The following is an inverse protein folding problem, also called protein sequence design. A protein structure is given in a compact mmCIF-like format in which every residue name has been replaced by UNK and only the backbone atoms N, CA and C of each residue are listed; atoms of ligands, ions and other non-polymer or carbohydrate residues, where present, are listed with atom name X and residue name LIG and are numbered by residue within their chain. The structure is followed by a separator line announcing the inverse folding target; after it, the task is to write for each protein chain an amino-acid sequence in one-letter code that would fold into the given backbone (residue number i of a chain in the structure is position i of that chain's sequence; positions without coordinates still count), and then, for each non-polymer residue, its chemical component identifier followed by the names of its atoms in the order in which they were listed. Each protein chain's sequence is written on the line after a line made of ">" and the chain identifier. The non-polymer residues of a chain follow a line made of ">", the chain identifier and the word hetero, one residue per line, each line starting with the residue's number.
data_IF_465776940410
#
_entry.id   IF_465776940410
#
_cell.length_a   1.000
_cell.length_b   1.000
_cell.length_c   1.000
_cell.angle_alpha   90.00
_cell.angle_beta   90.00
_cell.angle_gamma   90.00
#
_symmetry.space_group_name_H-M   'P 1'
#
loop_
_entity.id
_entity.type
_entity.pdbx_description
1 polymer ?
#
# COMPACT_ATOMS: atom_id res chain seq x y z
N UNK A 1 13.43 25.92 -7.72
CA UNK A 1 14.06 25.56 -8.72
C UNK A 1 15.50 25.27 -8.62
N UNK A 2 15.46 23.62 -8.70
CA UNK A 2 16.76 22.81 -8.39
C UNK A 2 17.90 23.28 -9.39
N UNK A 3 17.34 23.88 -10.56
CA UNK A 3 18.34 24.06 -11.33
C UNK A 3 18.76 25.52 -11.48
N UNK A 4 18.47 26.78 -11.07
CA UNK A 4 18.91 27.49 -9.87
C UNK A 4 19.15 28.29 -9.03
N UNK A 5 18.90 27.39 -8.09
CA UNK A 5 18.84 27.51 -6.22
C UNK A 5 18.12 29.03 -6.11
N UNK A 6 17.02 28.82 -6.67
CA UNK A 6 16.27 29.80 -6.63
C UNK A 6 14.62 29.19 -5.86
N UNK A 7 14.65 30.02 -4.88
CA UNK A 7 13.53 30.12 -3.57
C UNK A 7 12.20 31.38 -3.82
N UNK A 8 11.19 30.48 -4.58
CA UNK A 8 10.10 31.82 -4.18
C UNK A 8 9.09 31.58 -2.92
N UNK A 9 8.34 32.39 -2.46
CA UNK A 9 7.73 32.04 -1.14
C UNK A 9 6.37 32.86 -1.80
N UNK A 10 5.33 31.38 -2.02
CA UNK A 10 3.62 32.26 -2.29
C UNK A 10 3.11 31.79 -1.25
N UNK A 11 2.15 32.52 -1.26
CA UNK A 11 1.09 32.36 -0.15
C UNK A 11 -0.51 31.59 -0.62
N UNK A 12 -0.91 31.07 -0.11
CA UNK A 12 -2.19 30.05 -0.92
C UNK A 12 -3.37 30.00 0.11
N UNK A 13 -4.42 30.14 -0.69
CA UNK A 13 -5.89 29.69 0.25
C UNK A 13 -6.09 28.34 0.71
N UNK A 14 -5.90 27.54 -0.01
CA UNK A 14 -5.67 26.21 -0.16
C UNK A 14 -4.40 25.00 -0.48
N UNK A 15 -4.61 24.28 0.00
CA UNK A 15 -3.58 23.30 -0.31
C UNK A 15 -3.61 21.81 -0.82
N UNK A 16 -3.86 21.49 -2.25
CA UNK A 16 -4.42 19.72 -2.21
C UNK A 16 -3.15 19.08 -2.53
N UNK A 17 -2.57 18.00 -2.05
CA UNK A 17 -2.03 16.86 -1.88
C UNK A 17 -2.43 15.57 -2.87
N UNK A 18 -2.24 15.08 -4.36
CA UNK A 18 -2.50 14.66 -4.72
C UNK A 18 -1.55 14.14 -5.73
N UNK A 19 -0.63 13.87 -5.11
CA UNK A 19 0.89 13.27 -5.54
C UNK A 19 0.68 12.00 -5.96
N UNK A 20 -0.31 10.90 -5.14
CA UNK A 20 -0.26 9.26 -4.93
C UNK A 20 0.76 9.36 -3.93
N UNK A 21 0.37 7.76 -3.39
CA UNK A 21 0.84 7.23 -2.22
C UNK A 21 1.80 6.34 -2.55
N UNK A 22 1.92 5.28 -4.21
CA UNK A 22 2.52 4.10 -4.19
C UNK A 22 4.12 4.40 -4.92
N UNK A 23 4.94 5.13 -4.12
CA UNK A 23 6.37 5.68 -5.12
C UNK A 23 7.37 5.42 -3.48
N UNK A 24 7.12 5.08 -2.46
CA UNK A 24 7.92 4.62 -1.58
C UNK A 24 7.61 3.31 -1.02
N UNK A 25 8.42 2.12 -1.33
CA UNK A 25 8.18 0.93 -1.30
C UNK A 25 8.12 0.80 0.31
N UNK A 26 7.28 -0.22 1.00
CA UNK A 26 7.92 -0.39 2.24
C UNK A 26 8.67 -1.85 2.26
N UNK A 27 9.47 -1.60 2.89
CA UNK A 27 10.84 -3.05 2.25
C UNK A 27 10.51 -3.66 4.11
N UNK A 28 10.45 -5.08 4.46
CA UNK A 28 10.34 -5.30 5.76
C UNK A 28 11.66 -6.10 5.67
N UNK A 29 11.82 -6.05 6.73
CA UNK A 29 13.50 -6.99 7.40
C UNK A 29 13.23 -8.29 7.82
N UNK A 30 13.44 -9.22 7.18
CA UNK A 30 13.99 -10.41 7.40
C UNK A 30 15.61 -11.22 7.77
N UNK A 31 15.41 -12.25 8.66
CA UNK A 31 16.70 -12.68 9.07
C UNK A 31 17.65 -13.31 7.77
N UNK A 32 18.47 -13.28 7.90
CA UNK A 32 19.12 -13.64 6.25
C UNK A 32 19.05 -13.23 4.91
N UNK A 33 18.26 -11.72 5.37
CA UNK A 33 17.89 -11.29 3.97
C UNK A 33 19.35 -10.46 3.45
N UNK A 34 20.02 -10.37 3.87
CA UNK A 34 21.30 -9.32 3.60
C UNK A 34 22.21 -10.60 2.76
N UNK A 35 22.44 -11.81 2.99
CA UNK A 35 22.92 -12.95 3.33
C UNK A 35 22.59 -13.72 1.75
N UNK A 36 21.28 -13.62 1.27
CA UNK A 36 20.64 -14.32 0.17
C UNK A 36 20.96 -14.25 -0.46
N UNK A 37 21.61 -15.25 -1.93
CA UNK A 37 21.98 -14.87 -2.89
C UNK A 37 21.38 -14.95 -4.19
N UNK A 38 20.23 -15.07 -3.80
CA UNK A 38 19.42 -14.58 -4.90
C UNK A 38 18.70 -13.44 -5.12
N UNK A 39 17.86 -12.72 -6.03
CA UNK A 39 16.99 -11.71 -6.56
C UNK A 39 15.97 -11.23 -5.07
N UNK A 40 16.21 -10.22 -4.79
CA UNK A 40 15.05 -9.61 -3.98
C UNK A 40 14.96 -8.55 -4.35
N UNK A 41 13.25 -8.08 -4.78
CA UNK A 41 12.47 -7.02 -5.33
C UNK A 41 11.89 -6.15 -5.17
N UNK A 42 10.99 -4.94 -4.57
CA UNK A 42 9.96 -4.60 -4.34
C UNK A 42 9.13 -5.02 -5.89
N UNK A 43 7.71 -5.12 -5.48
CA UNK A 43 6.83 -5.35 -6.71
C UNK A 43 6.41 -3.78 -7.32
N UNK A 44 6.95 -2.86 -6.78
CA UNK A 44 7.53 -1.49 -7.75
C UNK A 44 8.71 -1.36 -8.39
N UNK A 45 9.67 -2.43 -8.27
CA UNK A 45 10.76 -2.31 -9.40
C UNK A 45 10.77 -3.31 -10.29
N UNK A 46 9.48 -4.40 -10.06
CA UNK A 46 8.67 -5.46 -11.03
C UNK A 46 8.46 -4.46 -12.53
N UNK A 47 8.85 -5.51 -13.53
CA UNK A 47 9.12 -4.71 -15.19
C UNK A 47 8.31 -5.68 -15.83
N UNK A 48 8.91 -6.57 -15.76
CA UNK A 48 8.42 -8.18 -16.20
C UNK A 48 8.98 -9.13 -15.71
N UNK A 49 8.33 -10.74 -16.23
CA UNK A 49 9.02 -11.96 -15.63
C UNK A 49 9.31 -12.55 -16.30
N UNK A 50 9.89 -12.32 -17.62
CA UNK A 50 11.09 -13.06 -17.96
C UNK A 50 12.45 -13.51 -17.21
N UNK A 51 12.72 -12.70 -16.30
CA UNK A 51 13.71 -12.89 -15.63
C UNK A 51 13.55 -13.88 -15.12
N UNK A 52 12.21 -14.62 -14.19
CA UNK A 52 12.40 -15.27 -12.98
C UNK A 52 11.96 -16.86 -13.93
N UNK A 53 11.95 -16.93 -15.33
CA UNK A 53 11.95 -18.11 -16.20
C UNK A 53 12.85 -19.37 -15.46
N UNK A 54 11.96 -20.41 -15.06
CA UNK A 54 12.63 -21.50 -14.48
C UNK A 54 13.16 -21.36 -12.90
N UNK A 55 12.83 -20.25 -12.65
CA UNK A 55 13.23 -19.69 -10.53
C UNK A 55 12.44 -20.21 -10.19
N UNK A 56 12.69 -20.60 -8.87
CA UNK A 56 11.85 -21.13 -7.78
C UNK A 56 11.38 -19.48 -7.08
N UNK A 57 10.14 -18.74 -7.48
CA UNK A 57 9.99 -17.20 -7.65
C UNK A 57 9.10 -17.37 -5.66
N UNK A 58 9.32 -16.59 -4.76
CA UNK A 58 8.59 -16.02 -3.80
C UNK A 58 8.29 -15.13 -3.61
N UNK A 59 7.24 -14.99 -3.34
CA UNK A 59 6.15 -13.86 -3.54
C UNK A 59 5.34 -13.13 -2.12
N UNK A 60 5.91 -12.50 -1.56
CA UNK A 60 5.59 -12.26 0.00
C UNK A 60 4.63 -10.90 -0.11
N UNK A 61 3.26 -10.52 0.18
CA UNK A 61 1.95 -10.01 0.33
C UNK A 61 0.97 -11.27 -0.18
N UNK A 62 -0.54 -10.73 0.15
CA UNK A 62 -1.64 -11.60 -0.27
C UNK A 62 -2.61 -10.46 -0.57
N UNK A 63 -1.95 -9.71 -1.34
CA UNK A 63 -3.14 -8.31 -2.21
C UNK A 63 -2.95 -8.34 -3.37
N UNK A 64 -4.02 -7.63 -4.36
CA UNK A 64 -3.63 -7.14 -5.50
C UNK A 64 -2.11 -7.64 -6.52
N UNK A 65 -1.24 -6.84 -5.99
CA UNK A 65 0.08 -6.87 -6.24
C UNK A 65 0.59 -8.35 -6.75
N UNK A 66 0.50 -8.68 -5.01
CA UNK A 66 0.83 -10.16 -4.95
C UNK A 66 0.42 -11.32 -5.93
N UNK A 67 -1.06 -11.14 -6.16
CA UNK A 67 -1.47 -12.12 -7.00
C UNK A 67 -1.35 -11.81 -8.43
N UNK A 68 -1.28 -10.14 -9.28
CA UNK A 68 -0.58 -10.28 -10.40
C UNK A 68 0.92 -10.84 -10.67
N UNK A 69 1.51 -9.76 -9.97
CA UNK A 69 2.91 -10.75 -9.64
C UNK A 69 3.23 -11.94 -9.45
N UNK A 70 2.56 -12.65 -9.12
CA UNK A 70 2.97 -14.27 -8.67
C UNK A 70 2.17 -14.88 -10.02
N UNK A 71 1.03 -15.01 -10.73
CA UNK A 71 0.20 -15.32 -11.91
C UNK A 71 1.20 -14.78 -13.10
N UNK A 72 1.84 -13.33 -13.43
CA UNK A 72 2.91 -13.32 -14.17
C UNK A 72 4.06 -13.93 -14.38
N UNK A 73 4.59 -14.09 -12.79
CA UNK A 73 6.10 -15.29 -12.69
C UNK A 73 5.58 -16.80 -13.47
N UNK A 74 4.10 -17.38 -12.90
CA UNK A 74 4.05 -18.54 -13.34
C UNK A 74 3.78 -18.50 -14.88
N UNK A 75 2.46 -17.67 -15.67
CA UNK A 75 2.62 -17.47 -16.87
C UNK A 75 3.90 -17.25 -17.67
N UNK A 76 4.60 -16.77 -17.42
CA UNK A 76 6.00 -16.72 -17.92
C UNK A 76 7.16 -17.85 -17.86
N UNK A 77 7.08 -18.62 -17.07
CA UNK A 77 7.48 -20.03 -16.65
C UNK A 77 8.50 -20.45 -15.50
N UNK A 78 7.85 -19.74 -14.95
CA UNK A 78 8.69 -20.01 -13.20
C UNK A 78 8.59 -20.96 -13.39
N UNK A 79 9.61 -21.71 -12.13
CA UNK A 79 9.73 -23.54 -12.25
C UNK A 79 8.34 -23.26 -11.24
N UNK A 80 8.63 -22.48 -10.12
CA UNK A 80 7.53 -22.90 -8.86
C UNK A 80 7.55 -21.40 -8.73
N UNK A 81 6.50 -20.86 -8.06
CA UNK A 81 5.43 -19.56 -7.14
C UNK A 81 5.15 -20.11 -6.10
N UNK A 82 5.98 -19.39 -5.59
CA UNK A 82 5.17 -19.70 -3.54
C UNK A 82 4.74 -18.38 -2.78
N UNK A 83 3.58 -18.16 -2.88
CA UNK A 83 3.04 -16.72 -2.19
C UNK A 83 2.56 -16.76 -0.78
N UNK A 84 3.91 -16.27 0.11
CA UNK A 84 3.70 -15.69 1.31
C UNK A 84 2.23 -15.10 2.39
N UNK A 85 1.44 -15.53 2.90
CA UNK A 85 0.48 -14.68 3.72
C UNK A 85 0.98 -14.35 4.85
N UNK A 86 0.41 -13.26 5.52
CA UNK A 86 0.79 -12.76 6.89
C UNK A 86 -0.67 -13.25 7.84
N UNK A 87 -1.77 -12.64 7.64
CA UNK A 87 -2.99 -13.39 8.30
C UNK A 87 -3.99 -14.30 7.55
N UNK A 88 -4.65 -14.05 6.47
CA UNK A 88 -5.29 -15.22 5.53
C UNK A 88 -4.47 -15.03 4.32
N UNK A 89 -4.43 -16.25 3.95
CA UNK A 89 -4.32 -16.98 2.18
C UNK A 89 -5.85 -16.05 1.48
N UNK A 90 -5.03 -15.90 0.38
CA UNK A 90 -6.47 -15.13 -1.06
C UNK A 90 -7.11 -16.06 -1.10
N UNK A 91 -6.60 -17.66 -1.38
CA UNK A 91 -7.63 -18.61 -1.20
C UNK A 91 -8.47 -19.07 -2.38
N UNK A 92 -7.77 -18.62 -3.90
CA UNK A 92 -7.61 -18.96 -4.68
C UNK A 92 -7.50 -20.31 -5.25
N UNK A 93 -7.73 -20.41 -6.42
CA UNK A 93 -7.92 -22.20 -7.06
C UNK A 93 -6.18 -21.65 -7.94
N UNK A 94 -5.34 -21.99 -7.08
CA UNK A 94 -4.38 -21.41 -8.21
C UNK A 94 -3.90 -22.79 -9.14
N UNK A 95 -3.25 -22.35 -10.34
CA UNK A 95 -2.55 -23.49 -11.26
C UNK A 95 -1.54 -23.91 -10.72
N UNK A 96 -0.90 -25.54 -11.34
CA UNK A 96 -0.34 -26.25 -10.74
C UNK A 96 1.16 -25.51 -10.65
N UNK A 97 1.91 -26.24 -9.83
CA UNK A 97 3.31 -25.49 -9.27
C UNK A 97 3.16 -23.85 -8.59
N UNK A 98 1.99 -23.26 -8.14
CA UNK A 98 1.96 -22.08 -7.29
C UNK A 98 1.01 -22.45 -6.13
N UNK A 99 1.32 -22.21 -5.26
CA UNK A 99 1.02 -22.33 -3.69
C UNK A 99 0.97 -20.93 -2.56
N UNK A 100 0.23 -21.30 -1.92
CA UNK A 100 -0.16 -20.03 -0.86
C UNK A 100 0.59 -20.95 0.38
N UNK A 101 1.61 -20.45 1.11
CA UNK A 101 1.78 -20.49 2.42
C UNK A 101 2.10 -19.31 3.81
N UNK A 102 2.41 -20.04 4.66
CA UNK A 102 2.06 -19.04 5.69
C UNK A 102 3.58 -18.41 5.40
N UNK A 103 3.04 -16.98 6.37
CA UNK A 103 4.09 -15.60 6.44
C UNK A 103 6.53 -16.23 6.33
N UNK A 104 6.96 -15.55 6.00
CA UNK A 104 8.50 -15.75 5.67
C UNK A 104 8.86 -15.54 7.63
N UNK A 105 9.55 -16.94 7.58
CA UNK A 105 10.21 -16.54 9.11
C UNK A 105 11.48 -15.72 9.09
N UNK A 106 12.65 -16.64 7.82
CA UNK A 106 14.05 -16.27 7.72
C UNK A 106 14.13 -16.95 6.43
N UNK A 107 15.57 -16.59 6.63
CA UNK A 107 16.06 -16.86 4.92
C UNK A 107 17.81 -18.05 5.63
N UNK A 108 18.05 -19.26 5.10
CA UNK A 108 19.29 -19.76 5.18
C UNK A 108 20.12 -20.11 4.11
N UNK A 109 20.81 -18.82 3.49
CA UNK A 109 21.37 -19.29 2.37
C UNK A 109 20.17 -19.07 1.53
N UNK A 110 20.25 -20.28 0.24
CA UNK A 110 19.19 -20.21 -0.57
C UNK A 110 17.75 -20.87 -0.14
N UNK A 111 17.71 -20.81 1.36
CA UNK A 111 16.43 -21.66 1.82
C UNK A 111 15.41 -20.89 2.59
N UNK A 112 14.24 -20.26 2.12
CA UNK A 112 13.18 -19.56 2.50
C UNK A 112 12.49 -20.57 3.67
N UNK A 113 12.23 -20.13 5.00
CA UNK A 113 11.52 -21.26 5.90
C UNK A 113 10.90 -20.57 6.57
N UNK A 114 9.53 -20.75 6.22
CA UNK A 114 8.39 -20.43 6.46
C UNK A 114 7.65 -20.59 8.38
N UNK A 115 6.58 -19.72 8.95
CA UNK A 115 6.29 -20.03 9.68
C UNK A 115 5.46 -21.32 10.24
N UNK A 116 4.85 -21.84 9.06
CA UNK A 116 4.35 -23.33 9.43
C UNK A 116 4.96 -24.15 9.11
N UNK A 117 6.40 -23.86 9.26
CA UNK A 117 7.18 -24.87 9.23
C UNK A 117 7.76 -25.24 7.33
N UNK A 118 6.78 -24.99 6.58
CA UNK A 118 7.28 -24.96 5.28
C UNK A 118 8.81 -24.63 5.11
N UNK A 119 9.80 -25.48 3.86
CA UNK A 119 11.03 -24.87 3.64
C UNK A 119 11.06 -24.77 2.51
N UNK A 120 11.78 -24.21 1.61
CA UNK A 120 11.74 -24.23 0.04
C UNK A 120 13.22 -23.32 -0.37
N UNK A 121 13.69 -24.24 -1.62
CA UNK A 121 14.51 -23.10 -2.24
C UNK A 121 13.97 -22.34 -3.25
N UNK A 122 14.41 -20.71 -3.31
CA UNK A 122 14.27 -19.75 -3.28
C UNK A 122 16.00 -19.21 -4.35
N UNK A 123 15.16 -18.81 -5.90
CA UNK A 123 15.99 -17.99 -6.85
C UNK A 123 16.04 -16.98 -6.74
N UNK A 124 14.65 -16.38 -6.45
CA UNK A 124 13.89 -14.79 -6.34
C UNK A 124 12.94 -14.61 -5.18
N UNK A 125 13.09 -13.43 -4.35
CA UNK A 125 12.14 -12.84 -3.80
C UNK A 125 11.64 -11.28 -3.87
N UNK A 126 9.94 -11.70 -4.10
CA UNK A 126 9.57 -10.24 -5.01
C UNK A 126 8.69 -10.16 -3.64
N UNK A 127 8.98 -8.55 -3.56
CA UNK A 127 8.40 -7.63 -1.90
C UNK A 127 6.80 -7.57 -2.33
N UNK A 128 5.99 -7.67 -2.14
CA UNK A 128 4.44 -7.35 -2.29
C UNK A 128 4.02 -6.78 -0.84
N UNK A 129 4.59 -6.08 -0.77
CA UNK A 129 4.90 -5.83 1.01
C UNK A 129 4.15 -4.42 0.70
N UNK A 130 3.53 -3.72 0.21
CA UNK A 130 2.67 -2.41 -0.15
C UNK A 130 3.64 -1.21 -0.01
N UNK A 131 3.20 0.57 0.45
CA UNK A 131 4.01 1.41 0.47
C UNK A 131 3.47 2.09 1.38
N UNK A 132 4.67 3.08 1.95
CA UNK A 132 4.73 3.89 2.77
C UNK A 132 4.09 5.53 2.22
N UNK A 133 3.45 6.01 3.38
CA UNK A 133 2.88 7.60 2.70
C UNK A 133 4.10 8.34 2.96
N UNK A 134 4.66 9.62 2.07
CA UNK A 134 5.89 10.11 1.88
C UNK A 134 5.26 11.30 1.31
N UNK A 135 5.33 12.41 1.71
CA UNK A 135 5.34 13.89 1.55
C UNK A 135 6.77 15.14 2.43
N UNK A 136 7.68 14.60 1.73
CA UNK A 136 8.69 15.23 1.88
C UNK A 136 8.62 16.96 1.52
N UNK A 137 8.05 17.49 1.03
CA UNK A 137 7.87 18.33 0.86
C UNK A 137 6.69 19.42 2.04
N UNK A 138 6.13 18.65 2.93
CA UNK A 138 4.91 18.70 4.20
C UNK A 138 6.07 19.12 5.20
N UNK A 139 5.68 19.94 6.12
CA UNK A 139 6.36 19.99 7.21
C UNK A 139 6.03 18.70 8.17
N UNK A 140 6.80 18.07 9.52
CA UNK A 140 6.04 17.57 10.02
C UNK A 140 4.70 17.20 11.01
N UNK A 141 4.18 18.03 10.95
CA UNK A 141 2.80 18.22 11.27
C UNK A 141 1.94 18.34 10.86
N UNK A 142 2.20 18.41 9.37
CA UNK A 142 1.04 18.11 8.07
C UNK A 142 1.45 16.64 7.21
N UNK A 143 2.53 15.97 7.76
CA UNK A 143 2.27 14.84 6.87
C UNK A 143 1.36 13.46 7.20
N UNK A 144 0.88 13.11 6.25
CA UNK A 144 0.33 12.06 7.03
C UNK A 144 1.54 10.97 6.81
N UNK A 145 1.42 9.95 8.08
CA UNK A 145 2.62 9.31 8.33
C UNK A 145 2.07 7.76 8.72
N UNK A 146 0.95 7.05 7.76
CA UNK A 146 0.73 5.80 7.70
C UNK A 146 1.28 4.76 6.83
N UNK A 147 0.85 4.00 6.43
CA UNK A 147 0.95 2.80 5.56
C UNK A 147 -0.24 2.92 4.70
N UNK A 148 -0.79 2.29 3.81
CA UNK A 148 -1.88 2.00 2.89
C UNK A 148 -2.70 2.07 4.16
N UNK A 149 -4.21 2.36 3.90
CA UNK A 149 -5.47 2.72 5.26
C UNK A 149 -6.52 2.80 4.27
N UNK A 150 -7.50 2.33 4.41
CA UNK A 150 -9.03 2.50 4.07
C UNK A 150 -9.14 3.99 4.53
N UNK A 151 -8.86 3.79 5.64
CA UNK A 151 -9.48 5.18 6.33
C UNK A 151 -7.92 5.79 7.19
N UNK A 152 -7.35 6.71 6.48
CA UNK A 152 -5.92 7.39 6.72
C UNK A 152 -6.44 8.22 8.19
N UNK A 153 -5.93 7.90 9.65
CA UNK A 153 -6.40 8.91 10.51
C UNK A 153 -5.72 9.71 9.85
N UNK A 154 -6.42 11.45 10.98
CA UNK A 154 -6.41 12.60 10.49
C UNK A 154 -6.98 13.41 9.13
N UNK A 155 -7.56 12.04 8.21
CA UNK A 155 -8.27 12.70 7.41
C UNK A 155 -9.46 12.87 7.32
N UNK A 156 -10.22 13.63 7.53
CA UNK A 156 -11.75 13.84 7.60
C UNK A 156 -12.75 13.53 6.37
N UNK A 157 -13.39 12.44 6.01
CA UNK A 157 -13.96 11.95 4.74
C UNK A 157 -13.06 11.28 3.59
N UNK A 158 -11.51 11.18 4.62
CA UNK A 158 -10.33 10.95 3.66
C UNK A 158 -9.61 11.61 2.78
N UNK A 159 -9.99 13.25 3.35
CA UNK A 159 -9.61 14.25 2.05
C UNK A 159 -9.29 15.24 3.06
N UNK A 160 -9.74 16.07 4.02
CA UNK A 160 -9.68 17.31 4.93
C UNK A 160 -8.99 17.07 6.26
N UNK A 161 -7.69 17.80 6.16
CA UNK A 161 -6.83 17.58 7.39
C UNK A 161 -7.30 17.38 8.42
N UNK A 162 -7.34 17.36 9.72
CA UNK A 162 -8.05 17.14 10.68
C UNK A 162 -8.28 19.09 11.68
N UNK A 163 -6.33 19.07 11.82
CA UNK A 163 -5.47 20.36 12.62
C UNK A 163 -5.88 21.49 11.67
N UNK A 164 -5.75 21.83 10.35
CA UNK A 164 -5.94 22.74 9.15
C UNK A 164 -6.48 22.03 7.87
N UNK A 165 -7.80 23.28 8.01
CA UNK A 165 -8.90 22.80 7.16
C UNK A 165 -8.53 23.21 5.70
N UNK A 166 -7.50 23.82 5.25
CA UNK A 166 -7.09 24.59 4.11
C UNK A 166 -5.80 23.13 3.39
N UNK A 167 -5.68 22.07 4.23
CA UNK A 167 -5.02 21.66 3.77
C UNK A 167 -5.71 20.22 3.30
N UNK A 168 -6.36 19.51 1.87
CA UNK A 168 -6.42 18.70 1.77
C UNK A 168 -5.71 17.39 0.87
N UNK A 169 -6.44 15.97 1.29
CA UNK A 169 -5.17 14.96 0.26
C UNK A 169 -5.92 14.52 -0.59
N UNK A 170 -5.86 13.79 -1.70
CA UNK A 170 -7.04 13.46 -2.51
C UNK A 170 -6.23 11.80 -2.75
N UNK A 171 -6.67 10.54 -2.85
CA UNK A 171 -6.03 9.53 -3.10
C UNK A 171 -5.33 8.96 -2.28
N UNK A 172 -5.17 9.15 -0.63
CA UNK A 172 -4.93 8.73 0.66
C UNK A 172 -5.53 7.47 0.86
N UNK A 173 -6.38 6.88 0.28
CA UNK A 173 -6.99 5.52 0.92
C UNK A 173 -7.04 4.21 0.10
N UNK A 174 -6.53 3.28 0.88
CA UNK A 174 -6.92 2.33 -0.38
C UNK A 174 -8.48 1.91 -0.42
N UNK A 175 -8.78 1.19 -1.79
CA UNK A 175 -9.90 1.93 -2.17
C UNK A 175 -10.47 0.78 -3.33
N UNK A 176 -11.36 -0.23 -3.20
CA UNK A 176 -11.86 -1.00 -4.97
C UNK A 176 -12.43 -0.19 -5.81
N UNK A 177 -12.95 1.13 -5.43
CA UNK A 177 -13.53 1.78 -6.68
C UNK A 177 -12.39 3.04 -7.30
N UNK A 178 -11.13 2.66 -7.21
CA UNK A 178 -10.43 3.53 -7.07
C UNK A 178 -10.61 5.62 -7.97
N UNK A 179 -10.88 4.81 -9.30
CA UNK A 179 -11.14 6.38 -10.17
C UNK A 179 -12.51 7.14 -9.75
N UNK A 180 -13.88 5.83 -9.50
CA UNK A 180 -15.08 6.74 -8.77
C UNK A 180 -14.51 8.05 -7.69
N UNK A 181 -13.80 7.02 -6.45
CA UNK A 181 -13.79 7.70 -5.69
C UNK A 181 -12.51 8.76 -5.90
N UNK A 182 -11.90 8.83 -6.28
CA UNK A 182 -10.89 9.90 -6.70
C UNK A 182 -11.72 11.22 -7.27
N UNK A 183 -12.71 10.96 -7.88
CA UNK A 183 -14.07 11.66 -8.68
C UNK A 183 -14.58 12.76 -7.49
N UNK A 184 -15.53 11.61 -6.63
CA UNK A 184 -15.94 11.84 -5.50
C UNK A 184 -14.69 12.87 -4.11
N UNK A 185 -13.83 12.24 -4.12
CA UNK A 185 -13.06 13.55 -3.29
C UNK A 185 -12.66 14.75 -3.85
N UNK A 186 -12.22 14.97 -5.18
CA UNK A 186 -11.83 15.79 -6.05
C UNK A 186 -13.27 16.80 -6.14
N UNK A 187 -14.62 16.64 -6.10
CA UNK A 187 -15.84 17.34 -6.08
C UNK A 187 -16.01 17.79 -4.49
N UNK A 188 -16.04 16.96 -3.97
CA UNK A 188 -15.96 17.35 -2.19
C UNK A 188 -14.83 18.45 -1.68
N UNK A 189 -13.50 18.35 -2.37
CA UNK A 189 -12.67 19.27 -1.99
C UNK A 189 -12.54 20.55 -2.74
N UNK A 190 -13.51 20.64 -4.01
CA UNK A 190 -14.08 21.41 -4.70
C UNK A 190 -15.07 22.62 -3.81
N UNK A 191 -15.91 21.48 -3.54
CA UNK A 191 -17.04 21.99 -2.29
C UNK A 191 -16.83 23.02 -1.30
N UNK A 192 -15.96 22.04 -0.86
CA UNK A 192 -15.19 22.51 0.30
C UNK A 192 -14.59 24.26 -0.04
N UNK A 193 -13.76 24.20 -1.05
CA UNK A 193 -12.81 25.40 -1.42
C UNK A 193 -13.99 26.40 -2.07
N UNK A 194 -14.79 25.71 -2.33
CA UNK A 194 -15.77 26.98 -2.59
C UNK A 194 -16.64 27.47 -1.94
N UNK A 195 -17.03 27.03 -0.11
CA UNK A 195 -17.71 26.92 0.77
C UNK A 195 -19.11 26.51 0.73
N UNK A 196 -19.23 25.58 -0.32
CA UNK A 196 -20.57 25.05 -0.83
C UNK A 196 -21.04 24.07 0.53
N UNK A 197 -19.60 23.42 1.45
CA UNK A 197 -19.77 22.37 2.13
C UNK A 197 -18.72 22.87 3.72
N UNK A 198 -19.62 23.28 4.20
CA UNK A 198 -19.35 23.54 5.84
C UNK A 198 -18.94 22.53 6.45
N UNK A 199 -17.20 23.07 6.81
CA UNK A 199 -16.83 22.23 7.37
C UNK A 199 -16.85 21.99 8.80
N UNK A 200 -17.42 20.75 9.59
CA UNK A 200 -17.93 20.80 11.15
C UNK A 200 -16.63 21.40 11.80
N UNK A 201 -17.26 21.20 13.42
CA UNK A 201 -16.28 21.69 14.02
C UNK A 201 -15.34 20.90 15.02
N UNK A 202 -14.12 20.86 14.94
CA UNK A 202 -12.88 20.05 15.54
C UNK A 202 -13.13 19.12 16.23
N UNK A 203 -14.05 18.95 17.47
CA UNK A 203 -14.46 17.77 17.96
C UNK A 203 -15.37 16.63 17.01
N UNK A 204 -16.16 17.31 16.22
CA UNK A 204 -16.99 16.65 15.19
C UNK A 204 -16.32 15.65 14.24
N UNK A 205 -15.24 16.50 13.62
CA UNK A 205 -14.71 15.96 12.46
C UNK A 205 -13.89 14.61 13.61
N UNK A 206 -13.14 14.82 14.84
CA UNK A 206 -12.48 13.65 15.34
C UNK A 206 -13.01 12.74 15.28
N UNK A 207 -14.44 13.08 15.94
CA UNK A 207 -15.58 12.03 16.35
C UNK A 207 -15.29 11.37 15.34
N UNK A 208 -15.46 11.40 13.96
CA UNK A 208 -16.44 10.92 12.32
C UNK A 208 -14.66 10.71 12.62
N UNK A 209 -13.54 10.56 12.13
CA UNK A 209 -12.44 10.00 11.89
C UNK A 209 -12.07 8.59 12.94
N UNK A 210 -12.44 8.56 14.32
CA UNK A 210 -12.15 7.84 15.56
C UNK A 210 -12.89 6.63 15.17
N UNK A 211 -14.19 6.50 14.46
CA UNK A 211 -14.98 5.69 14.21
C UNK A 211 -14.86 5.01 12.96
N UNK A 212 -14.67 5.79 11.76
CA UNK A 212 -14.12 4.82 10.94
C UNK A 212 -12.83 3.87 11.20
N UNK A 213 -11.55 4.76 11.63
CA UNK A 213 -10.63 4.12 12.15
C UNK A 213 -10.62 3.04 12.70
N UNK A 214 -11.39 3.03 13.69
CA UNK A 214 -12.21 2.02 14.91
C UNK A 214 -12.80 0.80 13.86
N UNK A 215 -13.82 1.53 13.47
CA UNK A 215 -14.13 0.08 12.27
C UNK A 215 -13.43 -0.43 11.52
N UNK A 216 -12.57 0.28 10.97
CA UNK A 216 -11.41 -0.79 10.28
C UNK A 216 -10.62 -1.12 10.91
N UNK A 217 -10.24 -0.67 11.95
CA UNK A 217 -9.10 -1.76 12.81
C UNK A 217 -9.94 -3.15 13.80
N UNK A 218 -11.40 -3.45 13.08
CA UNK A 218 -12.54 -4.35 13.30
C UNK A 218 -12.32 -5.45 12.04
N UNK A 219 -11.80 -5.17 11.18
CA UNK A 219 -12.03 -5.93 9.98
C UNK A 219 -11.11 -7.26 9.95
N UNK A 220 -11.94 -8.35 10.15
CA UNK A 220 -11.01 -9.51 10.57
C UNK A 220 -10.45 -9.98 8.45
N UNK A 221 -11.09 -9.72 7.62
CA UNK A 221 -10.98 -9.78 6.21
C UNK A 221 -10.46 -8.65 5.22
N UNK A 222 -9.95 -8.72 4.77
CA UNK A 222 -9.95 -7.40 3.71
C UNK A 222 -11.26 -7.24 2.62
N UNK A 223 -11.76 -8.47 2.09
CA UNK A 223 -12.59 -8.25 1.17
C UNK A 223 -13.89 -7.66 2.03
N UNK A 224 -14.13 -7.54 3.63
CA UNK A 224 -15.10 -6.42 3.94
C UNK A 224 -15.17 -5.35 3.82
N UNK A 225 -14.08 -5.18 2.99
CA UNK A 225 -13.59 -3.47 2.41
C UNK A 225 -14.50 -3.05 1.56
N UNK A 226 -15.01 -4.28 1.14
CA UNK A 226 -15.90 -3.72 -0.14
C UNK A 226 -17.43 -2.99 0.58
N UNK A 227 -18.14 -3.59 1.39
CA UNK A 227 -19.05 -3.62 2.32
C UNK A 227 -19.15 -1.85 3.04
N UNK A 228 -17.78 -1.17 3.23
CA UNK A 228 -17.66 -0.12 3.50
C UNK A 228 -17.32 0.94 2.19
N UNK A 229 -17.09 0.69 1.30
CA UNK A 229 -16.95 1.49 0.35
C UNK A 229 -18.02 1.51 -0.64
N UNK A 230 -19.37 0.79 -0.85
CA UNK A 230 -20.51 1.03 -1.18
C UNK A 230 -21.99 1.36 -0.18
#
# INVERSE_FOLDING_TARGET
>A
DKKNDKFSKDTFDYVVVSTGHFSVPFIPEYPGMKSFPGRILHSHDFRDAEEFRGKNVIVLGSSYSAEDVALQCHKYGAKSVTIGYRNNPMGFKWPNGMKEVHYLDRLEGNKAIFKDGHKQEADAIILCSGYLHHFPFLTEDLKLKTRNRLYPPKLYKGVVWENNHKLLYLGMQDQFHTFNMFDCQAWYARDVIMGKIKIPSSSEIKKDIDKWVAMEEKLENPDQMIDFQT
#
